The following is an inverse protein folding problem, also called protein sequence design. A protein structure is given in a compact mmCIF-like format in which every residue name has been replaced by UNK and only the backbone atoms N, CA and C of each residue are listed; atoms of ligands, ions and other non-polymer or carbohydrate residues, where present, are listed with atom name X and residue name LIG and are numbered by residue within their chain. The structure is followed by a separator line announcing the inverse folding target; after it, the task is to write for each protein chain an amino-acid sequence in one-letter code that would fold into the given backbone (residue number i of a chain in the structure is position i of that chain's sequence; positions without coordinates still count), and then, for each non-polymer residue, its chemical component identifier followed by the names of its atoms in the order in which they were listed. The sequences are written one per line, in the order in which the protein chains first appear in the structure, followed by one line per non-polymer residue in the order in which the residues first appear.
data_IF_827976725422
#
_entry.id   IF_827976725422
#
_cell.length_a   1.000
_cell.length_b   1.000
_cell.length_c   1.000
_cell.angle_alpha   90.00
_cell.angle_beta   90.00
_cell.angle_gamma   90.00
#
_symmetry.space_group_name_H-M   'P 1'
#
loop_
_entity.id
_entity.type
_entity.pdbx_description
1 polymer ?
#
# COMPACT_ATOMS: atom_id res chain seq x y z
N UNK A 1 18.29 -11.21 68.55
CA UNK A 1 18.06 -9.68 68.48
C UNK A 1 16.84 -10.19 67.40
N UNK A 2 15.88 -9.01 67.14
CA UNK A 2 15.10 -8.30 66.08
C UNK A 2 13.44 -8.06 66.69
N UNK A 3 13.55 -6.32 66.77
CA UNK A 3 12.62 -5.84 67.48
C UNK A 3 11.17 -5.59 66.56
N UNK A 4 10.37 -5.28 67.44
CA UNK A 4 9.43 -4.18 66.92
C UNK A 4 8.14 -5.19 66.61
N UNK A 5 7.26 -4.74 67.54
CA UNK A 5 5.62 -4.55 67.18
C UNK A 5 5.23 -3.34 66.42
N UNK A 6 4.07 -3.54 65.66
CA UNK A 6 3.47 -2.31 65.59
C UNK A 6 1.74 -2.83 65.30
N UNK A 7 1.17 -2.39 65.87
CA UNK A 7 -0.54 -2.57 65.81
C UNK A 7 -1.02 -1.34 65.07
N UNK A 8 -2.33 -1.82 64.27
CA UNK A 8 -3.02 -1.26 63.30
C UNK A 8 -3.95 -0.41 64.43
N UNK A 9 -4.35 0.89 63.98
CA UNK A 9 -5.42 0.67 63.67
C UNK A 9 -6.80 1.56 62.51
N UNK A 10 -7.67 0.93 62.26
CA UNK A 10 -8.56 1.22 60.98
C UNK A 10 -8.57 2.57 61.01
N UNK A 11 -8.28 3.64 59.65
CA UNK A 11 -9.22 4.11 59.10
C UNK A 11 -10.16 3.86 58.04
N UNK A 12 -11.54 3.80 57.58
CA UNK A 12 -11.94 3.90 56.72
C UNK A 12 -12.18 4.90 55.68
N UNK A 13 -11.94 4.88 54.50
CA UNK A 13 -12.05 6.09 53.24
C UNK A 13 -12.79 5.70 51.89
N UNK A 14 -13.15 6.89 51.44
CA UNK A 14 -14.64 6.09 51.27
C UNK A 14 -14.53 5.80 49.47
N UNK A 15 -15.81 5.24 49.24
CA UNK A 15 -15.87 4.58 47.93
C UNK A 15 -16.29 5.83 46.81
N UNK A 16 -15.51 6.08 46.18
CA UNK A 16 -15.59 7.26 45.19
C UNK A 16 -15.83 6.51 44.22
N UNK A 17 -17.34 6.84 43.09
CA UNK A 17 -18.01 5.98 42.34
C UNK A 17 -17.04 6.02 40.99
N UNK A 18 -16.98 5.02 40.31
CA UNK A 18 -16.12 4.84 38.92
C UNK A 18 -17.26 5.46 38.32
N UNK A 19 -17.15 7.01 37.55
CA UNK A 19 -17.13 7.71 36.64
C UNK A 19 -16.20 7.24 35.64
N UNK A 20 -16.66 6.28 35.11
CA UNK A 20 -15.82 6.01 33.71
C UNK A 20 -16.74 6.82 32.67
N UNK A 21 -16.63 7.80 32.58
CA UNK A 21 -17.39 8.37 30.92
C UNK A 21 -16.42 7.52 30.03
N UNK A 22 -17.51 7.46 29.08
CA UNK A 22 -16.71 6.98 28.04
C UNK A 22 -16.77 8.08 27.01
N UNK A 23 -15.23 8.73 27.00
CA UNK A 23 -14.75 9.57 26.58
C UNK A 23 -14.59 9.17 24.95
N UNK A 24 -16.29 9.28 24.31
CA UNK A 24 -15.92 9.11 22.81
C UNK A 24 -14.89 8.87 22.31
N UNK A 25 -14.25 8.16 21.92
CA UNK A 25 -12.89 8.17 20.32
C UNK A 25 -13.41 8.81 19.69
N UNK A 26 -13.14 10.35 19.22
CA UNK A 26 -13.86 10.96 18.25
C UNK A 26 -13.29 9.83 16.76
N UNK A 27 -14.14 9.63 16.37
CA UNK A 27 -14.01 8.87 14.66
C UNK A 27 -13.19 9.55 14.14
N UNK A 28 -11.54 9.48 14.18
CA UNK A 28 -10.72 10.39 12.84
C UNK A 28 -11.26 9.59 12.14
N UNK A 29 -12.33 9.16 11.42
CA UNK A 29 -12.13 8.63 9.78
C UNK A 29 -13.14 10.00 8.78
N UNK A 30 -13.67 10.45 9.27
CA UNK A 30 -14.93 11.08 8.09
C UNK A 30 -14.53 12.47 7.35
N UNK A 31 -13.00 13.17 7.47
CA UNK A 31 -12.77 14.15 7.15
C UNK A 31 -11.47 14.02 5.97
N UNK A 32 -11.54 12.56 5.11
CA UNK A 32 -10.72 12.35 4.28
C UNK A 32 -11.60 12.10 3.07
N UNK A 33 -12.74 11.87 3.47
CA UNK A 33 -14.01 12.08 2.59
C UNK A 33 -14.46 12.53 1.79
N UNK A 34 -14.19 14.28 2.15
CA UNK A 34 -14.95 15.27 1.42
C UNK A 34 -13.89 16.04 0.50
N UNK A 35 -13.59 15.77 -0.73
CA UNK A 35 -12.31 16.11 -1.43
C UNK A 35 -11.72 15.89 -2.61
N UNK A 36 -12.12 14.45 -2.66
CA UNK A 36 -11.25 13.71 -3.71
C UNK A 36 -12.35 14.06 -4.82
N UNK A 37 -12.28 14.12 -5.95
CA UNK A 37 -12.88 14.17 -6.99
C UNK A 37 -13.13 12.47 -8.24
N UNK A 38 -14.17 12.28 -7.89
CA UNK A 38 -14.20 10.53 -7.67
C UNK A 38 -13.29 10.44 -9.57
N UNK A 39 -14.35 11.82 -10.21
CA UNK A 39 -14.04 10.95 -11.81
C UNK A 39 -12.90 11.21 -12.57
N UNK A 40 -12.01 12.64 -11.85
CA UNK A 40 -10.37 12.37 -11.58
C UNK A 40 -9.51 11.34 -11.13
N UNK A 41 -10.25 10.49 -10.01
CA UNK A 41 -9.80 9.47 -9.63
C UNK A 41 -9.77 8.18 -10.77
N UNK A 42 -10.93 7.88 -11.03
CA UNK A 42 -11.30 6.93 -12.00
C UNK A 42 -10.24 7.13 -13.56
N UNK A 43 -10.21 8.19 -13.55
CA UNK A 43 -9.53 8.79 -15.05
C UNK A 43 -7.51 8.53 -14.79
N UNK A 44 -7.24 8.66 -13.54
CA UNK A 44 -6.12 8.36 -13.16
C UNK A 44 -5.48 6.66 -13.08
N UNK A 45 -6.44 6.01 -12.75
CA UNK A 45 -6.70 4.84 -12.37
C UNK A 45 -6.77 4.32 -14.13
N UNK A 46 -7.27 4.56 -14.81
CA UNK A 46 -7.25 4.04 -16.19
C UNK A 46 -5.81 4.61 -17.10
N UNK A 47 -5.39 5.70 -16.66
CA UNK A 47 -3.95 5.98 -17.41
C UNK A 47 -3.12 4.99 -16.22
N UNK A 48 -3.03 4.39 -15.74
CA UNK A 48 -1.88 3.70 -14.59
C UNK A 48 -2.25 2.66 -15.09
N UNK A 49 -3.50 1.69 -15.33
CA UNK A 49 -4.05 0.66 -16.01
C UNK A 49 -2.98 0.56 -17.63
N UNK A 50 -3.22 1.43 -18.40
CA UNK A 50 -2.86 1.71 -19.67
C UNK A 50 -1.40 1.20 -19.46
N UNK A 51 -0.68 2.63 -18.79
CA UNK A 51 1.21 2.71 -18.81
C UNK A 51 1.48 0.78 -18.21
N UNK A 52 0.69 0.47 -16.95
CA UNK A 52 1.43 -1.25 -16.86
C UNK A 52 0.95 -1.92 -17.95
N UNK A 53 0.37 -1.93 -18.80
CA UNK A 53 -0.24 -2.51 -20.03
C UNK A 53 1.17 -2.32 -21.08
N UNK A 54 1.15 -1.07 -21.90
CA UNK A 54 2.10 -0.52 -21.71
C UNK A 54 3.78 -0.92 -22.13
N UNK A 55 4.00 -0.95 -20.69
CA UNK A 55 5.55 -1.41 -19.90
C UNK A 55 5.25 -3.37 -20.18
N UNK A 56 4.11 -3.70 -20.31
CA UNK A 56 4.51 -5.00 -20.50
C UNK A 56 4.53 -5.58 -21.62
N UNK A 57 4.13 -4.94 -22.82
CA UNK A 57 4.36 -4.59 -24.21
C UNK A 57 5.81 -4.66 -24.60
N UNK A 58 6.19 -3.19 -24.72
CA UNK A 58 7.68 -2.94 -24.59
C UNK A 58 8.71 -4.15 -24.15
N UNK A 59 7.99 -4.68 -22.63
CA UNK A 59 9.33 -5.81 -22.13
C UNK A 59 9.23 -6.81 -23.12
N UNK A 60 7.91 -7.11 -23.77
CA UNK A 60 8.16 -8.30 -24.60
C UNK A 60 8.40 -8.09 -26.32
N UNK A 61 8.52 -6.72 -26.61
CA UNK A 61 8.71 -6.20 -27.94
C UNK A 61 10.22 -6.63 -28.22
N UNK A 62 10.86 -5.49 -26.61
CA UNK A 62 12.10 -5.63 -26.59
C UNK A 62 13.38 -7.41 -26.51
N UNK A 63 12.33 -8.05 -25.49
CA UNK A 63 12.59 -9.99 -25.53
C UNK A 63 12.75 -10.25 -26.70
N UNK A 64 11.85 -10.41 -27.93
CA UNK A 64 11.91 -10.80 -28.94
C UNK A 64 12.55 -10.01 -30.35
N UNK A 65 12.77 -8.91 -29.89
CA UNK A 65 13.86 -8.14 -30.78
C UNK A 65 15.31 -8.92 -30.28
N UNK A 66 15.82 -9.04 -28.95
CA UNK A 66 16.73 -9.58 -28.32
C UNK A 66 16.89 -10.99 -29.06
N UNK A 67 16.10 -11.86 -29.06
CA UNK A 67 15.82 -12.90 -29.56
C UNK A 67 16.16 -13.34 -30.81
N UNK A 68 15.71 -12.29 -32.01
CA UNK A 68 16.08 -12.25 -33.05
C UNK A 68 17.49 -11.48 -33.80
N UNK A 69 18.27 -11.48 -32.70
CA UNK A 69 19.48 -10.24 -33.43
C UNK A 69 20.64 -11.60 -33.61
N UNK A 70 21.47 -11.05 -34.54
CA UNK A 70 22.06 -12.15 -34.96
C UNK A 70 23.92 -12.71 -34.74
N UNK A 71 24.57 -11.22 -33.99
CA UNK A 71 25.76 -10.66 -33.51
C UNK A 71 25.61 -12.31 -32.68
N UNK A 72 26.99 -12.79 -32.39
CA UNK A 72 27.42 -14.40 -31.77
C UNK A 72 28.63 -13.93 -30.56
N UNK A 73 28.59 -14.61 -29.41
CA UNK A 73 29.63 -14.73 -28.59
C UNK A 73 29.58 -14.26 -27.33
N UNK A 74 30.20 -14.48 -26.45
CA UNK A 74 30.40 -13.72 -24.68
C UNK A 74 29.68 -12.44 -24.04
N UNK A 75 29.59 -11.95 -25.10
CA UNK A 75 29.08 -10.54 -25.14
C UNK A 75 27.49 -10.65 -25.00
N UNK A 76 26.74 -11.36 -25.85
CA UNK A 76 25.45 -11.32 -26.56
C UNK A 76 25.07 -12.81 -24.77
N UNK A 77 25.69 -13.56 -24.87
CA UNK A 77 25.25 -14.55 -23.58
C UNK A 77 24.86 -13.73 -22.22
N UNK A 78 26.46 -12.88 -22.09
CA UNK A 78 26.33 -11.82 -20.74
C UNK A 78 24.90 -10.88 -20.77
N UNK A 79 24.79 -10.03 -22.22
CA UNK A 79 23.32 -9.47 -22.14
C UNK A 79 22.48 -10.02 -21.82
N UNK A 80 21.79 -11.20 -23.04
CA UNK A 80 20.70 -11.62 -22.75
C UNK A 80 20.63 -12.48 -21.18
N UNK A 81 21.64 -12.86 -20.27
CA UNK A 81 21.56 -13.25 -19.12
C UNK A 81 20.98 -11.75 -18.48
N UNK A 82 21.84 -10.77 -18.46
CA UNK A 82 21.46 -9.22 -17.64
C UNK A 82 20.11 -8.54 -17.77
N UNK A 83 19.95 -9.24 -19.58
CA UNK A 83 18.29 -8.54 -19.94
C UNK A 83 17.00 -10.00 -19.09
N UNK A 84 17.54 -11.06 -19.40
CA UNK A 84 16.04 -11.94 -18.76
C UNK A 84 16.45 -12.07 -17.01
N UNK A 85 16.92 -11.26 -16.29
CA UNK A 85 17.64 -11.25 -15.25
C UNK A 85 16.94 -10.01 -15.06
N UNK A 86 17.72 -9.09 -14.88
CA UNK A 86 18.02 -7.85 -14.12
C UNK A 86 16.38 -6.94 -14.69
N UNK A 87 16.62 -6.81 -16.19
CA UNK A 87 16.09 -5.77 -16.96
C UNK A 87 14.52 -5.86 -16.87
N UNK A 88 14.26 -7.51 -17.43
CA UNK A 88 13.11 -7.78 -17.43
C UNK A 88 11.91 -7.67 -16.19
N UNK A 89 13.16 -8.33 -15.29
CA UNK A 89 12.26 -7.91 -13.81
C UNK A 89 11.82 -6.97 -13.61
N UNK A 90 12.69 -6.05 -13.55
CA UNK A 90 12.72 -4.37 -13.53
C UNK A 90 11.20 -3.94 -14.19
N UNK A 91 10.95 -4.37 -15.35
CA UNK A 91 10.11 -3.75 -16.39
C UNK A 91 8.93 -4.53 -15.85
N UNK A 92 9.00 -6.19 -15.20
CA UNK A 92 7.53 -6.27 -14.90
C UNK A 92 7.24 -5.68 -13.20
N UNK A 93 7.90 -5.62 -12.53
CA UNK A 93 7.25 -5.17 -11.56
C UNK A 93 7.31 -3.42 -11.63
N UNK A 94 7.54 -2.23 -12.63
CA UNK A 94 7.32 -1.27 -12.74
C UNK A 94 5.87 -1.66 -13.12
N UNK A 95 5.47 -2.34 -13.94
CA UNK A 95 4.40 -2.93 -14.47
C UNK A 95 3.28 -3.19 -13.78
N UNK A 96 3.46 -4.28 -12.58
CA UNK A 96 2.87 -4.63 -11.22
C UNK A 96 2.42 -3.59 -10.65
N UNK A 97 3.42 -2.77 -10.20
CA UNK A 97 2.80 -1.66 -9.51
C UNK A 97 2.04 -0.47 -10.09
N UNK A 98 2.23 -0.22 -11.03
CA UNK A 98 1.41 0.19 -11.53
C UNK A 98 -0.08 -0.28 -11.83
N UNK A 99 -0.16 -1.38 -12.03
CA UNK A 99 -1.61 -1.97 -12.01
C UNK A 99 -2.25 -1.97 -10.86
N UNK A 100 -1.35 -2.34 -9.61
CA UNK A 100 -1.63 -2.02 -8.02
C UNK A 100 -2.15 -0.81 -8.45
N UNK A 101 -1.42 0.10 -8.01
CA UNK A 101 -1.58 2.02 -8.03
C UNK A 101 -2.96 2.20 -8.69
N UNK A 102 -3.48 1.69 -9.58
CA UNK A 102 -4.63 1.57 -10.61
C UNK A 102 -5.91 0.87 -9.43
N UNK A 103 -5.54 -0.31 -9.28
CA UNK A 103 -6.39 -0.98 -8.25
C UNK A 103 -7.21 -0.27 -7.10
N UNK A 104 -6.16 0.31 -6.24
CA UNK A 104 -6.31 0.88 -5.25
C UNK A 104 -6.84 2.55 -5.02
N UNK A 105 -6.74 2.96 -6.63
CA UNK A 105 -7.30 4.01 -7.13
C UNK A 105 -8.95 3.75 -7.14
N UNK A 106 -9.19 2.79 -7.98
CA UNK A 106 -10.44 2.52 -8.28
C UNK A 106 -11.32 2.02 -7.01
N UNK A 107 -10.44 1.54 -6.04
CA UNK A 107 -11.41 0.59 -4.76
C UNK A 107 -11.53 2.12 -3.95
N UNK A 108 -10.90 3.20 -3.79
CA UNK A 108 -10.99 4.52 -3.26
C UNK A 108 -12.50 5.52 -4.20
N UNK A 109 -12.07 5.41 -5.03
CA UNK A 109 -13.32 5.99 -5.77
C UNK A 109 -14.83 5.24 -5.73
N UNK A 110 -14.39 4.03 -5.58
CA UNK A 110 -15.55 3.10 -5.30
C UNK A 110 -16.80 3.32 -3.89
N UNK A 111 -15.51 3.89 -3.40
CA UNK A 111 -15.79 3.66 -1.43
C UNK A 111 -16.61 5.21 -1.75
N UNK A 112 -15.68 6.12 -1.89
CA UNK A 112 -16.24 7.39 -2.01
C UNK A 112 -17.92 7.63 -2.84
N UNK A 113 -17.92 6.71 -3.74
CA UNK A 113 -19.19 6.87 -4.45
C UNK A 113 -20.43 6.12 -3.82
N UNK A 114 -19.86 5.16 -2.94
CA UNK A 114 -20.85 4.84 -2.13
C UNK A 114 -21.09 5.79 -0.68
N UNK A 115 -20.28 6.20 -0.54
CA UNK A 115 -20.65 7.00 1.30
C UNK A 115 -20.92 8.42 0.40
N UNK A 116 -20.91 8.93 -0.46
CA UNK A 116 -21.52 10.14 -1.06
C UNK A 116 -22.97 10.19 -1.58
N UNK A 117 -23.65 8.98 -1.69
CA UNK A 117 -25.05 8.64 -1.98
C UNK A 117 -25.82 8.20 -1.28
#
# INVERSE_FOLDING_TARGET
MGRSTHRRPHVGRPRFQQHRTPHTRRRTTMAGMIGMNVEEVRTLSRQLQQASEQVKQLQSQLTSKLSGTTWVGQDQARFKSEWDGTHSTNLRNVAEALAQASQAAQQNANEQEQISR
#
